data_IF_260201258461
#
_entry.id   IF_260201258461
#
_cell.length_a   1.000
_cell.length_b   1.000
_cell.length_c   1.000
_cell.angle_alpha   90.00
_cell.angle_beta   90.00
_cell.angle_gamma   90.00
#
_symmetry.space_group_name_H-M   'P 1'
#
loop_
_entity.id
_entity.type
_entity.pdbx_description
1 polymer ?
#
# COMPACT_ATOMS: atom_id res chain seq x y z
N UNK A 1 44.01 26.48 -18.11
CA UNK A 1 44.26 25.58 -18.63
C UNK A 1 43.29 24.40 -18.03
N UNK A 2 42.76 23.61 -17.83
CA UNK A 2 42.17 22.30 -17.24
C UNK A 2 42.39 20.97 -17.76
N UNK A 3 43.64 20.58 -17.33
CA UNK A 3 44.21 19.33 -17.47
C UNK A 3 43.40 18.25 -16.93
N UNK A 4 42.06 18.08 -17.81
CA UNK A 4 41.10 16.64 -17.55
C UNK A 4 41.98 15.51 -16.91
N UNK A 5 42.34 15.31 -16.06
CA UNK A 5 43.21 13.79 -15.30
C UNK A 5 42.05 12.80 -16.15
N UNK A 6 42.94 12.46 -17.07
CA UNK A 6 42.92 10.58 -17.26
C UNK A 6 42.67 9.67 -16.51
N UNK A 7 41.43 9.37 -15.94
CA UNK A 7 41.14 8.49 -15.26
C UNK A 7 41.58 6.63 -15.51
N UNK A 8 42.29 6.46 -14.25
CA UNK A 8 42.94 4.84 -14.42
C UNK A 8 41.78 3.96 -14.19
N UNK A 9 41.89 2.69 -14.64
CA UNK A 9 41.45 1.47 -14.38
C UNK A 9 41.26 1.82 -12.59
N UNK A 10 41.79 2.25 -12.09
CA UNK A 10 41.62 1.81 -10.42
C UNK A 10 40.90 2.76 -9.74
N UNK A 11 40.97 4.00 -10.41
CA UNK A 11 40.17 5.79 -10.00
C UNK A 11 38.16 4.98 -10.39
N UNK A 12 38.16 4.33 -11.84
CA UNK A 12 36.53 3.78 -12.07
C UNK A 12 35.99 2.51 -11.27
N UNK A 13 37.44 1.75 -10.59
CA UNK A 13 36.95 0.30 -9.67
C UNK A 13 36.10 1.08 -8.51
N UNK A 14 37.18 1.93 -8.17
CA UNK A 14 37.30 2.33 -6.55
C UNK A 14 35.35 3.37 -6.66
N UNK A 15 35.23 4.29 -7.61
CA UNK A 15 34.06 4.34 -8.00
C UNK A 15 32.83 3.62 -8.12
N UNK A 16 33.52 2.77 -8.58
CA UNK A 16 32.23 1.54 -8.88
C UNK A 16 31.60 1.22 -7.45
N UNK A 17 32.66 0.71 -6.85
CA UNK A 17 32.63 0.11 -5.09
C UNK A 17 31.49 0.72 -4.85
N UNK A 18 31.47 1.93 -4.51
CA UNK A 18 30.39 2.92 -3.46
C UNK A 18 29.13 2.95 -4.96
N UNK A 19 29.48 3.01 -5.91
CA UNK A 19 28.10 2.90 -6.41
C UNK A 19 27.28 1.89 -6.44
N UNK A 20 25.81 2.42 -6.93
CA UNK A 20 24.56 1.31 -6.58
C UNK A 20 24.84 -0.38 -7.52
N UNK A 21 24.47 -1.00 -6.95
CA UNK A 21 24.23 -2.05 -7.59
C UNK A 21 24.38 -2.38 -8.93
N UNK A 22 22.99 -1.53 -9.48
CA UNK A 22 21.99 -1.38 -10.80
C UNK A 22 23.10 -0.63 -11.53
N UNK A 23 24.15 -0.04 -11.04
CA UNK A 23 24.68 0.80 -11.84
C UNK A 23 25.66 -0.05 -13.13
N UNK A 24 25.64 0.86 -14.13
CA UNK A 24 26.70 0.00 -15.68
C UNK A 24 28.17 -0.29 -15.30
N UNK A 25 28.52 -0.95 -15.91
CA UNK A 25 29.86 -1.80 -16.03
C UNK A 25 30.60 -1.03 -17.15
N UNK A 26 29.88 -0.66 -18.27
CA UNK A 26 30.61 -0.56 -19.84
C UNK A 26 31.53 0.56 -19.55
N UNK A 27 31.78 1.79 -18.66
CA UNK A 27 33.05 2.79 -18.75
C UNK A 27 33.75 1.59 -17.94
N UNK A 28 33.69 1.13 -16.99
CA UNK A 28 35.61 0.35 -16.76
C UNK A 28 35.47 -0.87 -17.79
N UNK A 29 34.80 -1.49 -18.64
CA UNK A 29 35.54 -2.34 -19.34
C UNK A 29 36.22 -1.30 -20.76
N UNK A 30 35.38 -0.43 -21.10
CA UNK A 30 35.77 0.69 -22.09
C UNK A 30 37.19 1.06 -21.58
N UNK A 31 37.63 1.71 -20.16
CA UNK A 31 38.87 2.12 -19.46
C UNK A 31 39.44 1.01 -19.28
N UNK A 32 39.30 -0.41 -19.16
CA UNK A 32 40.15 -1.80 -19.19
C UNK A 32 40.81 -1.75 -20.32
N UNK A 33 40.06 -1.74 -21.64
CA UNK A 33 40.64 -2.79 -23.11
C UNK A 33 41.69 -1.84 -22.99
N UNK A 34 41.38 0.00 -23.47
CA UNK A 34 42.15 1.36 -23.49
C UNK A 34 43.83 1.09 -23.00
N UNK A 35 43.59 0.66 -21.53
CA UNK A 35 44.81 0.60 -20.67
C UNK A 35 45.84 -0.69 -20.81
N UNK A 36 44.72 -1.64 -21.26
CA UNK A 36 45.63 -2.91 -21.50
C UNK A 36 46.59 -3.16 -22.70
N UNK A 37 45.64 -1.80 -23.94
CA UNK A 37 46.50 -1.99 -25.65
C UNK A 37 47.93 -1.54 -25.45
N UNK A 38 48.08 -0.56 -24.62
CA UNK A 38 49.07 0.10 -24.53
C UNK A 38 50.63 -0.56 -23.60
N UNK A 39 49.89 -1.99 -22.97
CA UNK A 39 50.88 -2.53 -21.98
C UNK A 39 51.51 -3.56 -22.94
N UNK A 40 52.76 -4.31 -22.61
CA UNK A 40 53.36 -5.44 -23.11
C UNK A 40 52.31 -6.95 -22.52
N UNK A 41 52.49 -7.84 -23.65
CA UNK A 41 51.88 -8.91 -23.05
C UNK A 41 51.81 -9.33 -21.89
N UNK A 42 52.89 -9.50 -21.08
CA UNK A 42 53.24 -10.20 -19.35
C UNK A 42 52.50 -8.80 -18.77
N UNK A 43 52.37 -7.48 -19.08
CA UNK A 43 51.86 -6.17 -18.10
C UNK A 43 50.94 -6.61 -18.15
N UNK A 44 50.11 -6.41 -19.32
CA UNK A 44 48.69 -6.92 -19.63
C UNK A 44 48.32 -7.88 -19.00
N UNK A 45 48.82 -9.19 -18.87
CA UNK A 45 48.20 -10.22 -18.11
C UNK A 45 48.31 -10.34 -16.64
N UNK A 46 49.38 -9.50 -16.56
CA UNK A 46 49.37 -8.99 -14.92
C UNK A 46 48.15 -8.05 -14.65
N UNK A 47 47.94 -7.00 -15.39
CA UNK A 47 47.33 -5.87 -14.53
C UNK A 47 45.43 -6.30 -15.09
N UNK A 48 45.17 -7.11 -16.34
CA UNK A 48 44.00 -7.68 -16.22
C UNK A 48 43.82 -8.83 -14.97
N UNK A 49 44.78 -9.76 -14.75
CA UNK A 49 44.21 -11.00 -13.83
C UNK A 49 43.69 -9.67 -12.35
N UNK A 50 44.77 -8.69 -12.13
CA UNK A 50 44.22 -8.51 -10.86
C UNK A 50 43.05 -7.50 -11.08
N UNK A 51 42.97 -6.60 -12.24
CA UNK A 51 41.82 -5.91 -12.45
C UNK A 51 40.45 -7.29 -12.44
N UNK A 52 40.54 -8.40 -12.70
CA UNK A 52 39.50 -9.51 -13.18
C UNK A 52 38.93 -9.53 -11.46
N UNK A 53 40.16 -9.61 -10.60
CA UNK A 53 39.83 -10.37 -9.28
C UNK A 53 39.10 -9.29 -8.55
N UNK A 54 39.33 -7.72 -8.70
CA UNK A 54 38.93 -6.79 -8.29
C UNK A 54 37.01 -6.64 -9.04
N UNK A 55 37.01 -6.89 -9.99
CA UNK A 55 35.43 -6.76 -10.80
C UNK A 55 34.89 -8.20 -10.35
N UNK A 56 35.69 -9.19 -9.87
CA UNK A 56 34.53 -10.40 -9.38
C UNK A 56 34.44 -10.43 -7.72
N UNK A 57 34.96 -9.28 -6.89
CA UNK A 57 34.57 -8.91 -5.93
C UNK A 57 33.52 -7.94 -5.64
N UNK A 58 33.54 -6.44 -6.40
CA UNK A 58 32.60 -5.98 -6.93
C UNK A 58 31.32 -6.37 -7.14
N UNK A 59 31.18 -7.73 -8.36
CA UNK A 59 29.96 -8.11 -8.43
C UNK A 59 29.30 -8.97 -7.12
N UNK A 60 30.20 -9.87 -6.73
CA UNK A 60 29.83 -10.27 -5.24
C UNK A 60 29.18 -9.64 -4.56
N UNK A 61 29.78 -8.57 -4.17
CA UNK A 61 29.49 -7.74 -3.21
C UNK A 61 27.62 -7.04 -3.53
N UNK A 62 27.89 -6.92 -4.78
CA UNK A 62 26.40 -6.22 -5.39
C UNK A 62 25.63 -7.53 -5.82
N UNK A 63 26.17 -8.10 -5.51
CA UNK A 63 25.03 -9.49 -5.93
C UNK A 63 24.40 -10.05 -4.50
N UNK A 64 25.38 -10.02 -3.44
CA UNK A 64 24.69 -10.23 -2.25
C UNK A 64 23.54 -8.89 -1.77
N UNK A 65 24.13 -7.77 -2.51
CA UNK A 65 22.96 -6.75 -1.79
C UNK A 65 21.63 -6.82 -2.52
N UNK A 66 21.67 -7.12 -3.88
CA UNK A 66 20.10 -7.75 -4.74
C UNK A 66 19.61 -8.61 -4.46
N UNK A 67 20.58 -9.60 -3.81
CA UNK A 67 19.77 -10.96 -2.87
C UNK A 67 19.23 -10.72 -1.48
N UNK A 68 19.44 -9.68 -0.96
CA UNK A 68 18.80 -9.20 0.07
C UNK A 68 17.55 -8.42 -0.26
N UNK A 69 17.85 -7.35 -0.97
CA UNK A 69 16.90 -6.94 -1.55
C UNK A 69 15.38 -7.14 -1.62
N UNK A 70 16.38 -8.41 -2.73
CA UNK A 70 14.86 -9.64 -2.78
C UNK A 70 14.37 -10.22 -2.19
N UNK A 71 15.09 -10.61 -0.95
CA UNK A 71 15.00 -11.54 0.71
C UNK A 71 13.76 -10.38 0.77
N UNK A 72 14.46 -9.29 1.57
CA UNK A 72 13.23 -8.34 1.91
C UNK A 72 12.48 -7.74 1.41
N UNK A 73 11.87 -7.44 0.59
CA UNK A 73 10.50 -7.89 -0.25
C UNK A 73 9.79 -8.36 -0.25
N UNK A 74 10.16 -10.09 -0.27
CA UNK A 74 9.23 -11.21 0.17
C UNK A 74 9.34 -11.56 0.97
N UNK A 75 9.87 -11.19 2.09
CA UNK A 75 9.95 -11.35 3.66
C UNK A 75 8.04 -10.86 4.31
N UNK A 76 7.32 -12.08 4.50
CA UNK A 76 6.71 -11.83 5.37
C UNK A 76 6.80 -11.30 6.63
N UNK A 77 7.41 -10.79 7.35
CA UNK A 77 8.11 -10.45 8.49
C UNK A 77 8.06 -9.40 8.63
N UNK A 78 7.94 -8.28 7.41
CA UNK A 78 8.01 -7.08 7.38
C UNK A 78 9.49 -6.69 7.60
N UNK A 79 9.84 -4.98 7.78
CA UNK A 79 11.15 -4.89 7.38
C UNK A 79 11.79 -5.01 9.37
N UNK A 80 12.65 -5.74 9.40
CA UNK A 80 13.38 -5.92 11.13
C UNK A 80 14.10 -4.37 11.32
N UNK A 81 12.99 -4.03 12.27
CA UNK A 81 13.12 -2.31 12.72
C UNK A 81 14.57 -2.52 14.01
N UNK A 82 15.60 -1.96 13.96
CA UNK A 82 16.70 -2.21 14.99
C UNK A 82 15.95 -1.33 16.52
N UNK A 83 15.68 -1.89 17.82
CA UNK A 83 15.61 -1.55 18.87
C UNK A 83 16.01 0.24 18.80
N UNK A 84 17.42 0.75 18.29
CA UNK A 84 18.35 1.81 18.36
C UNK A 84 17.73 2.63 16.93
N UNK A 85 17.42 2.13 16.40
CA UNK A 85 16.82 2.93 14.84
C UNK A 85 16.09 4.32 15.88
N UNK A 86 15.45 4.19 16.64
CA UNK A 86 14.06 5.26 17.21
C UNK A 86 14.84 5.67 18.71
N UNK A 87 16.40 5.38 18.98
CA UNK A 87 17.33 5.65 20.41
C UNK A 87 16.87 7.34 20.09
N UNK A 88 17.54 7.71 18.66
CA UNK A 88 17.55 9.76 18.83
C UNK A 88 15.88 10.10 18.45
N UNK A 89 15.09 9.43 18.01
CA UNK A 89 13.74 10.03 17.62
C UNK A 89 13.06 9.81 18.78
N UNK A 90 12.96 9.00 19.79
CA UNK A 90 12.33 8.90 21.04
C UNK A 90 12.88 10.03 21.51
N UNK A 91 12.20 11.02 21.65
CA UNK A 91 11.91 12.41 23.04
C UNK A 91 12.29 11.09 24.31
N UNK A 92 13.31 11.19 25.33
CA UNK A 92 13.30 10.42 26.68
C UNK A 92 12.00 11.25 27.11
N UNK A 93 11.17 10.27 27.79
CA UNK A 93 10.04 10.73 27.98
C UNK A 93 9.83 12.01 28.76
N UNK A 94 9.12 12.62 28.81
CA UNK A 94 8.83 14.26 29.60
C UNK A 94 7.85 13.45 30.51
N UNK A 95 7.94 13.39 32.03
CA UNK A 95 7.44 13.47 32.84
C UNK A 95 6.80 14.84 33.60
N UNK A 96 5.17 14.86 33.24
CA UNK A 96 4.64 15.79 33.44
C UNK A 96 3.68 15.26 34.24
N UNK A 97 3.90 16.13 35.57
CA UNK A 97 2.71 15.39 36.39
C UNK A 97 1.89 16.56 36.59
N UNK A 98 0.63 15.79 36.34
CA UNK A 98 -1.23 16.07 35.91
C UNK A 98 -1.58 17.29 37.33
N UNK A 99 -0.87 16.66 38.77
CA UNK A 99 -1.43 17.46 39.73
C UNK A 99 -0.89 19.07 39.32
N UNK A 100 0.23 19.41 38.79
CA UNK A 100 0.24 21.01 38.72
C UNK A 100 -0.37 21.82 37.91
N UNK A 101 -1.22 20.75 37.07
CA UNK A 101 -2.25 21.20 35.93
C UNK A 101 -3.57 21.38 36.28
N UNK A 102 -4.09 20.61 37.80
CA UNK A 102 -4.98 21.00 38.04
C UNK A 102 -5.26 22.42 38.76
N UNK A 103 -6.30 22.61 38.31
CA UNK A 103 -6.26 24.33 39.33
C UNK A 103 -7.47 24.05 40.41
N UNK A 104 -6.92 24.17 41.90
CA UNK A 104 -7.60 23.96 42.80
C UNK A 104 -9.15 24.35 42.84
N UNK A 105 -10.31 23.32 43.19
CA UNK A 105 -11.48 23.03 42.71
C UNK A 105 -12.00 24.50 43.73
N UNK A 106 -12.18 25.65 43.49
CA UNK A 106 -13.04 26.72 43.59
C UNK A 106 -14.73 26.11 43.87
N UNK A 107 -14.93 25.59 45.30
CA UNK A 107 -16.27 25.34 45.67
C UNK A 107 -16.98 25.81 45.30
N UNK A 108 -17.91 25.56 43.78
CA UNK A 108 -19.25 26.20 43.53
C UNK A 108 -20.04 25.80 44.01
N UNK A 109 -21.09 26.70 44.60
CA UNK A 109 -22.05 26.70 45.51
C UNK A 109 -22.82 26.68 43.98
N UNK A 110 -23.23 25.50 43.20
CA UNK A 110 -24.44 25.43 42.62
C UNK A 110 -25.95 25.72 43.30
N UNK A 111 -26.58 26.69 42.77
CA UNK A 111 -28.05 26.76 43.36
C UNK A 111 -28.50 24.90 42.54
N UNK A 112 -29.01 24.78 42.94
CA UNK A 112 -29.91 23.07 42.50
C UNK A 112 -30.83 23.91 41.48
N UNK A 113 -30.55 23.46 39.73
CA UNK A 113 -31.44 23.89 38.94
C UNK A 113 -32.39 23.07 38.50
N UNK A 114 -33.63 23.40 38.44
CA UNK A 114 -34.80 22.49 38.22
C UNK A 114 -34.62 21.42 37.80
N UNK A 115 -35.93 20.24 37.73
CA UNK A 115 -36.03 19.00 36.95
C UNK A 115 -36.03 19.28 35.33
N UNK A 116 -34.44 18.96 34.83
CA UNK A 116 -33.72 18.93 33.48
C UNK A 116 -34.69 17.64 33.10
N UNK A 117 -35.65 17.70 32.01
CA UNK A 117 -35.93 16.53 31.47
C UNK A 117 -34.98 16.36 30.33
N UNK A 118 -33.55 15.78 30.33
CA UNK A 118 -32.78 15.42 29.42
C UNK A 118 -33.59 14.02 28.71
N UNK A 119 -34.31 14.77 27.65
CA UNK A 119 -34.95 13.87 26.45
C UNK A 119 -33.75 12.96 25.93
N UNK A 120 -33.11 11.97 26.20
CA UNK A 120 -32.35 10.99 25.56
C UNK A 120 -33.38 10.51 24.31
N UNK A 121 -32.82 10.22 23.22
CA UNK A 121 -33.56 9.34 22.16
C UNK A 121 -33.78 8.06 22.82
N UNK A 122 -34.77 7.68 23.00
CA UNK A 122 -34.73 6.02 23.57
C UNK A 122 -35.05 5.10 22.36
N UNK A 123 -33.86 5.81 21.47
CA UNK A 123 -33.98 5.09 20.03
C UNK A 123 -32.78 3.41 20.37
N UNK A 124 -33.20 2.69 20.95
CA UNK A 124 -32.49 1.44 20.87
C UNK A 124 -32.12 0.96 19.64
N UNK A 125 -31.16 1.30 18.78
CA UNK A 125 -31.05 1.68 17.14
C UNK A 125 -29.95 2.43 16.98
N UNK A 126 -28.76 2.88 17.30
CA UNK A 126 -27.83 3.70 16.37
C UNK A 126 -26.24 3.38 17.25
N UNK A 127 -25.96 2.15 17.87
CA UNK A 127 -25.43 1.47 17.86
C UNK A 127 -25.12 -0.35 17.70
N UNK A 128 -24.70 -0.35 16.62
CA UNK A 128 -24.18 -1.68 16.36
C UNK A 128 -23.49 -2.99 17.19
N UNK A 129 -22.64 -2.14 18.17
CA UNK A 129 -21.66 -2.85 18.56
C UNK A 129 -22.12 -3.06 19.85
N UNK A 130 -23.05 -4.02 19.64
CA UNK A 130 -23.13 -5.32 21.56
C UNK A 130 -22.07 -5.39 21.43
N UNK A 131 -21.26 -5.77 22.61
CA UNK A 131 -20.05 -6.76 23.16
C UNK A 131 -20.32 -8.39 22.84
N UNK A 132 -19.79 -8.76 21.94
CA UNK A 132 -20.46 -10.21 21.96
C UNK A 132 -19.88 -10.94 22.50
N UNK A 133 -19.93 -11.97 23.35
CA UNK A 133 -19.48 -12.86 24.20
C UNK A 133 -18.40 -13.57 23.57
N UNK A 134 -17.04 -14.09 24.02
CA UNK A 134 -16.18 -14.77 23.21
C UNK A 134 -16.77 -15.88 22.69
N UNK A 135 -17.22 -17.05 23.56
CA UNK A 135 -17.53 -18.11 23.33
C UNK A 135 -18.66 -18.09 22.69
N UNK A 136 -19.33 -17.23 22.21
CA UNK A 136 -20.53 -17.53 20.57
C UNK A 136 -19.28 -17.03 19.28
N UNK A 137 -18.43 -16.32 19.18
CA UNK A 137 -17.51 -15.90 17.96
C UNK A 137 -16.77 -17.02 18.40
N UNK A 138 -16.37 -18.14 19.50
CA UNK A 138 -15.89 -19.94 18.79
C UNK A 138 -16.80 -20.23 18.54
N UNK A 139 -17.95 -20.47 18.93
CA UNK A 139 -18.93 -20.99 18.52
C UNK A 139 -18.96 -21.25 16.71
N UNK A 140 -19.19 -19.77 16.28
CA UNK A 140 -19.09 -19.68 15.08
C UNK A 140 -18.34 -20.37 14.31
N UNK A 141 -17.02 -20.49 14.56
CA UNK A 141 -15.58 -20.66 13.90
C UNK A 141 -15.76 -22.43 13.75
N UNK A 142 -16.40 -22.72 14.90
CA UNK A 142 -16.69 -23.83 14.75
C UNK A 142 -17.99 -24.72 13.85
N UNK A 143 -18.49 -23.63 13.67
CA UNK A 143 -19.44 -24.32 12.31
C UNK A 143 -19.35 -23.98 10.89
N UNK A 144 -18.49 -23.32 10.85
CA UNK A 144 -17.36 -23.10 9.68
C UNK A 144 -16.47 -23.94 9.37
N UNK A 145 -16.97 -25.53 9.25
CA UNK A 145 -15.87 -26.49 9.08
C UNK A 145 -15.31 -26.89 7.56
N UNK A 146 -15.96 -26.74 6.41
CA UNK A 146 -16.12 -27.16 5.35
C UNK A 146 -15.66 -25.75 4.40
N UNK A 147 -15.12 -26.20 3.22
CA UNK A 147 -14.85 -24.86 2.21
C UNK A 147 -16.60 -24.24 1.52
N UNK A 148 -17.16 -25.26 1.52
CA UNK A 148 -18.64 -25.19 1.39
C UNK A 148 -19.25 -24.06 2.63
N UNK A 149 -19.07 -24.11 3.94
CA UNK A 149 -19.68 -23.65 4.65
C UNK A 149 -19.35 -21.99 5.16
N UNK A 150 -17.91 -22.05 4.70
CA UNK A 150 -17.01 -20.80 4.26
C UNK A 150 -17.63 -20.00 3.25
N UNK A 151 -18.46 -20.92 1.98
CA UNK A 151 -18.88 -20.41 0.89
C UNK A 151 -19.99 -19.58 0.95
N UNK A 152 -21.13 -20.43 1.78
CA UNK A 152 -21.74 -20.04 2.50
C UNK A 152 -22.36 -19.01 3.27
N UNK A 153 -21.53 -18.85 4.38
CA UNK A 153 -21.08 -17.45 4.85
C UNK A 153 -20.84 -16.49 4.10
N UNK A 154 -20.28 -16.58 2.89
CA UNK A 154 -19.97 -15.44 1.85
C UNK A 154 -20.97 -15.25 0.78
N UNK A 155 -21.98 -16.56 0.99
CA UNK A 155 -22.80 -16.74 -0.42
C UNK A 155 -24.13 -15.89 -0.53
N UNK A 156 -24.16 -14.95 0.67
CA UNK A 156 -25.05 -14.25 0.33
C UNK A 156 -24.89 -13.15 -0.62
N UNK A 157 -23.91 -12.65 -0.97
CA UNK A 157 -23.52 -11.71 -2.16
C UNK A 157 -23.56 -12.21 -3.27
N UNK A 158 -24.88 -12.09 -4.01
CA UNK A 158 -24.93 -12.60 -5.68
C UNK A 158 -24.62 -11.30 -6.45
N UNK A 159 -22.98 -11.20 -6.21
CA UNK A 159 -22.54 -10.18 -7.36
C UNK A 159 -23.41 -10.58 -8.94
N UNK A 160 -23.50 -12.09 -9.79
CA UNK A 160 -23.68 -12.07 -10.76
C UNK A 160 -25.19 -11.76 -11.26
N UNK A 161 -26.09 -11.76 -10.16
CA UNK A 161 -27.19 -11.16 -10.31
C UNK A 161 -27.20 -9.55 -10.04
N UNK A 162 -26.71 -9.23 -9.27
CA UNK A 162 -26.19 -7.13 -9.11
C UNK A 162 -25.56 -6.89 -10.59
N UNK A 163 -24.58 -7.61 -11.09
CA UNK A 163 -24.10 -6.91 -12.45
C UNK A 163 -25.07 -7.67 -13.94
N UNK A 164 -26.06 -8.43 -13.86
CA UNK A 164 -27.30 -8.57 -14.62
C UNK A 164 -27.88 -7.47 -14.28
N UNK A 165 -28.25 -7.04 -13.27
CA UNK A 165 -29.44 -6.10 -12.97
C UNK A 165 -28.70 -4.78 -13.41
N UNK A 166 -27.87 -4.50 -13.25
CA UNK A 166 -26.99 -3.08 -13.76
C UNK A 166 -26.92 -2.88 -15.39
N UNK A 167 -26.35 -4.30 -15.80
CA UNK A 167 -26.51 -4.45 -17.58
C UNK A 167 -27.78 -4.20 -17.88
N UNK A 168 -28.70 -4.91 -17.30
CA UNK A 168 -30.03 -4.66 -18.02
C UNK A 168 -30.55 -3.15 -18.41
N UNK A 169 -30.39 -2.57 -17.22
CA UNK A 169 -30.95 -1.32 -17.24
C UNK A 169 -29.72 -0.37 -17.92
N UNK A 170 -28.53 -0.59 -18.19
CA UNK A 170 -27.38 0.18 -19.05
C UNK A 170 -27.88 0.19 -19.97
N UNK A 171 -28.26 -1.25 -20.79
CA UNK A 171 -28.63 -1.36 -21.87
C UNK A 171 -29.90 0.06 -22.66
N UNK A 172 -30.72 -0.20 -21.66
CA UNK A 172 -32.28 1.10 -22.14
C UNK A 172 -31.19 2.32 -21.76
N UNK A 173 -30.11 2.55 -21.28
CA UNK A 173 -29.30 4.31 -20.96
C UNK A 173 -28.42 4.23 -21.89
N UNK A 174 -28.65 5.13 -22.87
CA UNK A 174 -28.11 6.14 -24.04
C UNK A 174 -26.94 6.78 -24.02
N UNK A 175 -26.24 7.25 -22.91
CA UNK A 175 -25.41 8.22 -22.67
C UNK A 175 -24.91 7.92 -21.41
N UNK A 176 -25.02 7.99 -20.35
CA UNK A 176 -24.31 8.00 -19.46
C UNK A 176 -25.44 8.01 -17.75
N UNK A 177 -25.36 7.57 -16.67
CA UNK A 177 -26.06 7.93 -15.42
C UNK A 177 -25.58 8.22 -14.60
N UNK A 178 -25.72 8.83 -13.46
CA UNK A 178 -25.52 9.30 -12.24
C UNK A 178 -25.51 7.75 -11.07
N UNK A 179 -24.42 7.50 -10.12
CA UNK A 179 -24.46 5.99 -9.49
C UNK A 179 -25.95 6.73 -8.55
N UNK A 180 -26.31 7.26 -7.97
CA UNK A 180 -27.04 7.76 -6.69
C UNK A 180 -28.46 7.62 -7.97
N UNK A 181 -28.39 7.67 -9.34
CA UNK A 181 -30.15 7.97 -9.67
C UNK A 181 -29.89 5.99 -10.21
N UNK A 182 -28.65 5.31 -10.83
CA UNK A 182 -28.81 3.93 -10.94
C UNK A 182 -29.28 3.54 -9.77
N UNK A 183 -28.98 3.50 -8.33
CA UNK A 183 -29.24 3.16 -6.90
C UNK A 183 -30.79 3.50 -6.71
N UNK A 184 -31.39 4.61 -7.60
CA UNK A 184 -32.63 4.70 -7.32
C UNK A 184 -33.25 3.97 -8.12
N UNK A 185 -33.01 3.36 -9.60
CA UNK A 185 -34.01 2.79 -10.21
C UNK A 185 -33.96 1.44 -10.17
N UNK A 186 -32.59 0.86 -9.84
CA UNK A 186 -32.40 -0.54 -9.08
C UNK A 186 -33.09 -0.87 -7.76
N UNK A 187 -33.70 -0.07 -7.04
CA UNK A 187 -34.10 -0.39 -5.59
C UNK A 187 -33.22 -1.00 -4.81
N UNK A 188 -31.91 -1.15 -5.04
CA UNK A 188 -30.83 -1.85 -4.34
C UNK A 188 -29.67 -0.90 -3.69
N UNK A 189 -29.36 -1.80 -2.14
CA UNK A 189 -28.83 -0.99 -1.30
C UNK A 189 -27.23 -0.71 -2.27
N UNK A 190 -26.55 0.27 -1.63
CA UNK A 190 -26.11 1.12 -2.51
C UNK A 190 -24.52 0.24 -2.66
N UNK A 191 -24.18 -0.67 -1.46
CA UNK A 191 -23.33 -1.70 -1.73
C UNK A 191 -23.44 -2.39 -2.35
N UNK A 192 -24.28 -2.69 -3.19
CA UNK A 192 -24.57 -3.84 -3.85
C UNK A 192 -24.55 -3.14 -5.41
N UNK A 193 -25.02 -2.19 -5.91
CA UNK A 193 -24.81 -1.31 -6.65
C UNK A 193 -23.40 -1.02 -6.98
N UNK A 194 -22.84 -0.66 -5.72
CA UNK A 194 -21.03 0.08 -6.06
C UNK A 194 -20.27 -1.43 -6.72
N UNK A 195 -20.27 -2.77 -5.69
CA UNK A 195 -19.62 -4.24 -5.93
C UNK A 195 -19.96 -4.29 -7.16
N UNK A 196 -21.90 -4.40 -7.80
CA UNK A 196 -22.23 -4.94 -9.14
C UNK A 196 -21.24 -3.94 -10.07
N UNK A 197 -20.89 -2.92 -10.21
CA UNK A 197 -20.23 -2.12 -10.83
C UNK A 197 -18.88 -2.33 -11.04
N UNK A 198 -18.10 -2.38 -9.79
CA UNK A 198 -16.63 -2.38 -9.81
C UNK A 198 -16.44 -3.87 -10.42
N UNK A 199 -17.18 -4.90 -9.77
CA UNK A 199 -16.65 -6.28 -10.01
C UNK A 199 -17.45 -7.04 -11.86
N UNK A 200 -17.72 -5.59 -11.74
CA UNK A 200 -18.89 -6.14 -13.51
C UNK A 200 -17.90 -5.04 -14.63
N UNK A 201 -16.82 -4.64 -14.48
CA UNK A 201 -16.06 -3.97 -15.44
C UNK A 201 -16.86 -3.26 -16.46
N UNK A 202 -17.66 -2.07 -15.48
CA UNK A 202 -18.04 -1.07 -16.01
C UNK A 202 -17.21 0.33 -15.83
N UNK A 203 -16.97 1.19 -16.97
CA UNK A 203 -16.31 2.65 -16.64
C UNK A 203 -17.31 3.08 -16.15
N UNK A 204 -16.18 3.68 -14.71
CA UNK A 204 -16.46 4.64 -13.84
C UNK A 204 -15.75 5.47 -14.29
N UNK A 205 -16.44 7.20 -14.21
CA UNK A 205 -16.14 8.08 -14.33
C UNK A 205 -16.21 8.99 -12.51
N UNK A 206 -15.48 9.42 -12.14
CA UNK A 206 -15.73 10.70 -11.04
C UNK A 206 -15.25 11.90 -11.69
N UNK A 207 -16.22 12.96 -11.74
CA UNK A 207 -16.78 13.72 -12.40
C UNK A 207 -16.90 14.88 -10.95
N UNK A 208 -15.47 15.31 -10.42
CA UNK A 208 -15.51 16.75 -9.12
C UNK A 208 -14.96 16.01 -8.08
N UNK A 209 -15.27 16.82 -6.75
CA UNK A 209 -14.19 15.90 -5.50
C UNK A 209 -14.56 14.75 -5.26
N UNK A 210 -13.33 14.44 -4.53
CA UNK A 210 -13.35 12.77 -4.13
C UNK A 210 -14.35 12.07 -3.37
N UNK A 211 -14.85 13.23 -2.31
CA UNK A 211 -15.61 12.06 -1.27
C UNK A 211 -17.36 12.81 -1.34
N UNK A 212 -17.58 13.01 -2.71
CA UNK A 212 -19.18 13.65 -2.87
C UNK A 212 -19.65 12.48 -3.93
N UNK A 213 -20.22 11.57 -3.42
CA UNK A 213 -21.20 10.22 -4.17
C UNK A 213 -21.87 10.67 -5.03
N UNK A 214 -22.23 11.73 -5.38
CA UNK A 214 -23.16 12.69 -6.59
C UNK A 214 -21.99 12.23 -8.36
N UNK A 215 -20.87 12.83 -7.90
CA UNK A 215 -20.42 13.07 -9.04
C UNK A 215 -19.44 11.66 -9.73
N UNK A 216 -19.55 10.70 -9.39
CA UNK A 216 -19.46 8.88 -10.02
C UNK A 216 -20.82 9.00 -11.03
N UNK A 217 -20.37 8.75 -12.36
CA UNK A 217 -20.53 8.25 -13.27
C UNK A 217 -20.22 7.03 -13.58
N UNK A 218 -21.66 6.60 -14.54
CA UNK A 218 -21.45 4.92 -14.56
C UNK A 218 -21.46 5.40 -16.57
N UNK A 219 -20.42 5.21 -17.41
CA UNK A 219 -20.44 5.03 -18.94
C UNK A 219 -21.24 3.58 -19.13
N UNK A 220 -22.20 3.73 -20.23
CA UNK A 220 -22.98 2.52 -20.74
C UNK A 220 -21.57 2.06 -21.49
N UNK A 221 -20.57 1.52 -21.43
CA UNK A 221 -19.29 0.91 -22.75
C UNK A 221 -20.30 -0.01 -23.52
N UNK A 222 -20.23 0.45 -24.92
CA UNK A 222 -20.58 0.06 -25.78
C UNK A 222 -20.41 -1.68 -26.07
N UNK A 223 -21.50 -2.21 -26.12
CA UNK A 223 -21.24 -4.12 -25.79
C UNK A 223 -19.76 -4.74 -27.03
N UNK A 224 -18.48 -5.06 -26.55
CA UNK A 224 -17.76 -5.90 -26.56
C UNK A 224 -18.19 -7.56 -26.85
N UNK A 225 -19.17 -7.60 -26.80
CA UNK A 225 -18.85 -9.62 -27.37
C UNK A 225 -17.63 -9.83 -28.18
N UNK A 226 -17.24 -10.52 -26.97
CA UNK A 226 -16.56 -11.33 -27.69
C UNK A 226 -16.45 -12.78 -27.04
N UNK A 227 -16.68 -14.15 -28.07
CA UNK A 227 -17.12 -15.62 -28.48
C UNK A 227 -15.62 -16.24 -27.30
#
# INVERSE_FOLDING_TARGET
>A
MTTYRQLTIWDVLDELSESPATSTLAPMWECLDAELEKLPLEAQLLTAALAFTQIADILKSRAEVLLQDTRDRNSLLGPIVSTDLFAGLVRTTMHLDLDDLIEPQTPQTFKPHGPHQFSYPTELGDSVVAPVEKANVLAMLNEVTTLEDVRNLASDEDVQKWQSAIANHLINVKDEISLVKLQRVLQMPMVEVWLGLLLGGFTLEQRGDFYHNHNVWVKSSPSYYHK
#
